data_IF_109713612423
#
_entry.id   IF_109713612423
#
_cell.length_a   1.000
_cell.length_b   1.000
_cell.length_c   1.000
_cell.angle_alpha   90.00
_cell.angle_beta   90.00
_cell.angle_gamma   90.00
#
_symmetry.space_group_name_H-M   'P 1'
#
loop_
_entity.id
_entity.type
_entity.pdbx_description
1 polymer ?
#
# COMPACT_ATOMS: atom_id res chain seq x y z
N UNK A 1 45.62 26.26 4.35
CA UNK A 1 45.38 26.88 5.87
C UNK A 1 44.19 27.15 6.32
N UNK A 2 43.11 25.49 6.49
CA UNK A 2 42.59 25.76 8.07
C UNK A 2 41.46 26.51 7.99
N UNK A 3 40.09 26.22 7.98
CA UNK A 3 39.67 24.44 9.20
C UNK A 3 37.96 24.50 8.38
N UNK A 4 37.43 22.87 8.44
CA UNK A 4 37.60 21.57 9.09
C UNK A 4 36.92 21.72 10.38
N UNK A 5 35.69 20.99 10.48
CA UNK A 5 35.20 20.30 11.35
C UNK A 5 33.90 21.19 12.35
N UNK A 6 33.01 20.19 12.15
CA UNK A 6 32.50 20.00 13.77
C UNK A 6 30.92 19.97 13.38
N UNK A 7 30.05 19.20 12.57
CA UNK A 7 28.68 18.96 13.21
C UNK A 7 28.30 17.79 13.13
N UNK A 8 28.51 17.41 14.92
CA UNK A 8 27.60 16.66 16.33
C UNK A 8 27.75 14.99 15.59
N UNK A 9 28.30 13.83 16.28
CA UNK A 9 27.34 12.58 16.31
C UNK A 9 25.81 12.68 16.27
N UNK A 10 25.66 11.53 15.08
CA UNK A 10 24.81 11.02 15.27
C UNK A 10 24.07 10.00 15.90
N UNK A 11 22.93 10.73 16.77
CA UNK A 11 22.40 10.14 18.09
C UNK A 11 21.71 8.92 17.12
N UNK A 12 22.26 7.65 18.34
CA UNK A 12 21.85 6.46 17.72
C UNK A 12 19.98 6.41 17.90
N UNK A 13 19.71 5.79 16.66
CA UNK A 13 18.31 5.34 16.53
C UNK A 13 18.12 4.47 17.89
N UNK A 14 17.54 5.21 18.48
CA UNK A 14 16.99 4.12 19.60
C UNK A 14 16.10 3.15 19.13
N UNK A 15 16.21 1.73 19.97
CA UNK A 15 15.85 0.49 20.11
C UNK A 15 14.22 0.95 19.63
N UNK A 16 13.18 0.22 18.67
CA UNK A 16 12.18 0.22 18.77
C UNK A 16 11.65 -1.25 19.57
N UNK A 17 11.42 -1.14 20.82
CA UNK A 17 10.69 -2.31 21.55
C UNK A 17 9.51 -2.10 21.21
N UNK A 18 9.03 -3.09 20.82
CA UNK A 18 8.04 -3.78 20.42
C UNK A 18 7.31 -3.35 18.89
N UNK A 19 6.99 -4.20 18.21
CA UNK A 19 6.82 -3.88 16.72
C UNK A 19 5.77 -2.25 16.63
N UNK A 20 5.90 -1.53 16.14
CA UNK A 20 5.04 0.54 16.58
C UNK A 20 3.39 -0.43 15.37
N UNK A 21 3.33 -1.50 15.05
CA UNK A 21 2.23 -1.91 14.34
C UNK A 21 1.08 -2.41 15.11
N UNK A 22 1.47 -2.99 16.29
CA UNK A 22 0.78 -4.35 17.29
C UNK A 22 -0.13 -3.31 17.46
N UNK A 23 -0.35 -1.75 17.77
CA UNK A 23 -1.47 -1.52 18.54
C UNK A 23 -2.50 -0.71 16.79
N UNK A 24 -2.08 -0.98 15.69
CA UNK A 24 -2.73 -0.60 14.95
C UNK A 24 -3.56 -2.33 14.38
N UNK A 25 -2.87 -3.16 14.91
CA UNK A 25 -3.33 -4.76 14.32
C UNK A 25 -4.36 -4.74 14.76
N UNK A 26 -4.57 -4.20 16.46
CA UNK A 26 -5.96 -4.35 17.26
C UNK A 26 -7.06 -3.85 16.74
N UNK A 27 -6.39 -2.33 16.20
CA UNK A 27 -7.58 -1.40 15.69
C UNK A 27 -8.22 -1.90 14.16
N UNK A 28 -7.59 -2.76 12.95
CA UNK A 28 -7.63 -3.24 12.69
C UNK A 28 -8.96 -4.56 12.21
N UNK A 29 -9.39 -5.06 13.70
CA UNK A 29 -10.67 -5.93 13.77
C UNK A 29 -11.88 -4.97 14.78
N UNK A 30 -11.98 -3.71 14.48
CA UNK A 30 -12.51 -3.00 15.40
C UNK A 30 -14.00 -2.53 14.50
N UNK A 31 -15.43 -2.94 15.57
CA UNK A 31 -16.18 -2.50 14.69
C UNK A 31 -16.61 -1.07 13.85
N UNK A 32 -15.46 -0.07 14.18
CA UNK A 32 -16.14 0.79 13.80
C UNK A 32 -15.16 0.96 12.84
N UNK A 33 -15.58 1.43 11.61
CA UNK A 33 -14.96 1.90 9.92
C UNK A 33 -14.04 2.36 10.31
N UNK A 34 -14.15 3.55 10.89
CA UNK A 34 -13.52 5.09 11.05
C UNK A 34 -11.86 4.73 11.65
N UNK A 35 -12.01 3.83 12.56
CA UNK A 35 -10.54 2.85 13.44
C UNK A 35 -10.09 2.32 12.45
N UNK A 36 -10.81 1.06 11.59
CA UNK A 36 -10.04 0.38 10.75
C UNK A 36 -9.41 1.17 9.93
N UNK A 37 -10.14 2.21 9.14
CA UNK A 37 -9.24 3.09 8.52
C UNK A 37 -8.13 3.90 8.11
N UNK A 38 -8.91 4.52 9.60
CA UNK A 38 -7.30 4.67 10.31
C UNK A 38 -5.72 3.99 10.40
N UNK A 39 -6.35 2.27 10.86
CA UNK A 39 -4.98 1.33 10.97
C UNK A 39 -4.50 0.90 9.84
N UNK A 40 -5.87 0.54 8.67
CA UNK A 40 -5.02 0.61 7.45
C UNK A 40 -4.04 1.63 6.82
N UNK A 41 -3.86 2.96 7.25
CA UNK A 41 -3.29 3.70 6.86
C UNK A 41 -1.66 3.96 7.60
N UNK A 42 -2.12 3.26 9.13
CA UNK A 42 -0.55 3.24 9.71
C UNK A 42 0.20 2.40 9.42
N UNK A 43 -0.81 1.12 8.89
CA UNK A 43 -0.20 -0.35 8.45
C UNK A 43 0.44 -0.06 7.73
N UNK A 44 0.35 0.60 6.47
CA UNK A 44 0.68 0.84 5.20
C UNK A 44 1.85 0.96 5.24
N UNK A 45 2.45 2.07 6.08
CA UNK A 45 4.21 2.28 6.32
C UNK A 45 5.14 1.01 6.58
N UNK A 46 4.32 -0.22 6.93
CA UNK A 46 4.96 -1.61 7.31
C UNK A 46 4.64 -2.46 6.45
N UNK A 47 4.05 -2.70 4.85
CA UNK A 47 3.56 -3.01 3.83
C UNK A 47 4.40 -4.40 3.83
N UNK A 48 5.57 -3.94 4.28
CA UNK A 48 6.78 -5.24 3.58
C UNK A 48 6.71 -6.46 4.55
N UNK A 49 6.31 -6.07 5.52
CA UNK A 49 6.32 -7.12 7.20
C UNK A 49 5.06 -8.66 6.42
N UNK A 50 5.52 -9.72 6.72
CA UNK A 50 4.43 -10.38 6.58
C UNK A 50 3.49 -10.33 7.06
N UNK A 51 3.25 -10.24 8.38
CA UNK A 51 1.88 -10.19 9.55
C UNK A 51 1.31 -9.16 9.03
N UNK A 52 1.76 -7.79 8.94
CA UNK A 52 1.10 -6.56 8.33
C UNK A 52 0.19 -6.66 6.90
N UNK A 53 1.15 -7.07 6.33
CA UNK A 53 0.57 -7.44 4.52
C UNK A 53 -1.07 -8.81 4.80
N UNK A 54 -0.74 -9.33 5.88
CA UNK A 54 -1.90 -10.23 5.87
C UNK A 54 -3.34 -9.54 6.47
N UNK A 55 -3.09 -8.66 7.41
CA UNK A 55 -3.69 -7.44 7.89
C UNK A 55 -4.37 -6.22 6.91
N UNK A 56 -3.34 -6.20 6.31
CA UNK A 56 -3.64 -4.90 5.06
C UNK A 56 -4.63 -5.39 4.12
N UNK A 57 -4.09 -7.01 3.26
CA UNK A 57 -5.12 -7.57 2.64
C UNK A 57 -6.33 -7.98 3.44
N UNK A 58 -6.83 -7.69 4.56
CA UNK A 58 -8.37 -7.74 4.86
C UNK A 58 -8.97 -6.78 4.85
N UNK A 59 -8.01 -5.59 4.98
CA UNK A 59 -8.80 -4.31 5.20
C UNK A 59 -8.71 -3.30 3.55
N UNK A 60 -8.14 -3.92 3.02
CA UNK A 60 -8.04 -3.52 1.23
C UNK A 60 -9.55 -4.48 0.60
N UNK A 61 -10.27 -5.56 1.05
CA UNK A 61 -11.44 -6.22 1.45
C UNK A 61 -12.27 -6.40 2.11
N UNK A 62 -12.05 -5.01 3.08
CA UNK A 62 -13.10 -4.99 3.84
C UNK A 62 -14.67 -5.25 3.21
N UNK A 63 -15.45 -5.90 3.44
CA UNK A 63 -17.05 -6.12 3.35
C UNK A 63 -17.75 -5.28 3.90
N UNK A 64 -17.60 -4.81 4.68
CA UNK A 64 -18.37 -3.81 5.45
C UNK A 64 -18.21 -2.58 5.54
N UNK A 65 -17.53 -2.09 4.87
CA UNK A 65 -17.70 -0.40 4.39
C UNK A 65 -16.12 -0.20 3.54
N UNK A 66 -16.93 0.86 2.13
CA UNK A 66 -15.91 0.97 1.83
C UNK A 66 -14.82 1.64 1.33
N UNK A 67 -14.92 2.32 2.59
CA UNK A 67 -13.96 3.60 2.83
C UNK A 67 -12.71 3.13 3.89
N UNK A 68 -12.87 1.98 4.42
CA UNK A 68 -11.83 1.17 4.53
C UNK A 68 -10.71 0.24 3.91
N UNK A 69 -11.74 0.20 2.61
CA UNK A 69 -10.70 -0.34 1.23
C UNK A 69 -10.22 0.97 0.76
N UNK A 70 -10.65 2.06 0.33
CA UNK A 70 -10.12 3.04 -0.49
C UNK A 70 -8.98 3.51 0.68
N UNK A 71 -9.33 4.19 1.67
CA UNK A 71 -8.16 4.60 2.61
C UNK A 71 -6.97 3.72 2.78
N UNK A 72 -6.79 2.32 2.96
CA UNK A 72 -6.12 1.27 3.13
C UNK A 72 -5.12 1.67 2.10
N UNK A 73 -5.78 1.11 0.69
CA UNK A 73 -5.64 1.36 -1.06
C UNK A 73 -4.59 2.90 -1.30
N UNK A 74 -5.04 3.84 -0.99
CA UNK A 74 -4.45 5.01 -1.54
C UNK A 74 -3.29 5.04 -0.59
N UNK A 75 -3.41 4.50 0.47
CA UNK A 75 -2.23 4.70 1.58
C UNK A 75 -0.87 4.13 1.16
N UNK A 76 -1.36 2.32 0.58
CA UNK A 76 0.03 1.76 0.12
C UNK A 76 0.43 2.30 -1.54
N UNK A 77 -0.65 2.98 -2.26
CA UNK A 77 -0.37 4.08 -3.59
C UNK A 77 0.63 5.13 -3.26
N UNK A 78 0.05 5.41 -1.88
CA UNK A 78 1.00 6.74 -1.78
C UNK A 78 2.66 6.13 -1.52
N UNK A 79 2.57 5.12 -1.12
CA UNK A 79 3.88 4.84 -0.67
C UNK A 79 4.93 5.14 -2.23
N UNK A 80 4.12 4.71 -3.42
CA UNK A 80 5.04 4.93 -4.83
C UNK A 80 5.99 3.49 -4.83
N UNK A 81 5.73 2.12 -3.74
CA UNK A 81 6.95 1.22 -3.98
C UNK A 81 6.20 -0.28 -4.29
N UNK A 82 6.80 -1.13 -4.66
CA UNK A 82 6.52 -2.34 -4.93
C UNK A 82 5.54 -3.17 -4.22
N UNK A 83 5.80 -3.42 -2.95
CA UNK A 83 4.90 -4.20 -1.58
C UNK A 83 3.65 -3.15 -1.79
N UNK A 84 3.58 -2.17 -1.59
CA UNK A 84 2.58 -1.54 -1.23
C UNK A 84 1.15 -1.56 -3.12
N UNK A 85 2.09 -1.44 -3.86
CA UNK A 85 1.17 -2.17 -5.58
C UNK A 85 0.82 -3.68 -5.32
N UNK A 86 1.96 -4.17 -4.82
CA UNK A 86 1.35 -5.88 -5.15
C UNK A 86 0.38 -5.97 -3.95
N UNK A 87 0.22 -5.30 -3.09
CA UNK A 87 -0.92 -6.11 -1.81
C UNK A 87 -2.31 -5.24 -2.18
N UNK A 88 -2.21 -4.07 -3.53
CA UNK A 88 -3.36 -3.43 -4.25
C UNK A 88 -3.98 -4.26 -5.20
N UNK A 89 -2.88 -4.91 -6.04
CA UNK A 89 -3.39 -5.96 -6.91
C UNK A 89 -3.78 -6.71 -6.41
N UNK A 90 -3.34 -8.03 -5.44
CA UNK A 90 -3.46 -9.02 -5.09
C UNK A 90 -5.01 -8.59 -4.59
N UNK A 91 -5.27 -7.66 -3.88
CA UNK A 91 -6.82 -7.50 -3.60
C UNK A 91 -7.46 -7.35 -4.41
N UNK A 92 -7.09 -6.43 -6.09
CA UNK A 92 -8.24 -6.38 -6.81
C UNK A 92 -8.46 -8.14 -7.78
N UNK A 93 -7.23 -8.76 -7.89
CA UNK A 93 -6.96 -9.77 -8.63
C UNK A 93 -8.67 -10.70 -7.91
N UNK A 94 -8.82 -10.71 -6.83
CA UNK A 94 -9.68 -11.45 -5.82
C UNK A 94 -10.77 -10.67 -5.28
N UNK A 95 -11.34 -9.83 -5.73
CA UNK A 95 -12.02 -8.43 -4.96
C UNK A 95 -13.62 -8.81 -5.89
N UNK A 96 -14.62 -8.79 -5.09
CA UNK A 96 -15.81 -8.69 -5.92
C UNK A 96 -15.90 -7.79 -6.72
N UNK A 97 -16.85 -7.36 -7.66
CA UNK A 97 -17.14 -6.37 -8.24
C UNK A 97 -17.26 -4.97 -7.95
N UNK A 98 -18.04 -5.06 -6.61
CA UNK A 98 -18.02 -3.51 -6.09
C UNK A 98 -16.79 -3.46 -5.45
N UNK A 99 -16.32 -3.90 -4.49
CA UNK A 99 -14.92 -3.83 -4.15
C UNK A 99 -13.80 -3.80 -4.66
N UNK A 100 -13.74 -4.28 -5.60
CA UNK A 100 -12.78 -4.62 -7.21
C UNK A 100 -13.47 -2.28 -7.72
N UNK A 101 -14.02 -2.31 -7.70
CA UNK A 101 -14.47 -0.88 -8.43
C UNK A 101 -14.10 0.47 -7.92
N UNK A 102 -13.73 0.38 -6.43
CA UNK A 102 -13.36 0.94 -5.45
C UNK A 102 -11.42 1.25 -4.95
N UNK A 103 -11.48 -0.42 -5.15
CA UNK A 103 -9.45 -0.20 -5.38
C UNK A 103 -9.94 0.55 -6.67
N UNK A 104 -9.58 -0.05 -8.03
CA UNK A 104 -9.51 0.90 -9.30
C UNK A 104 -9.66 2.26 -9.20
N UNK A 105 -10.72 2.99 -8.45
CA UNK A 105 -11.11 3.99 -8.08
C UNK A 105 -9.68 4.81 -7.60
N UNK A 106 -9.27 3.73 -6.60
CA UNK A 106 -8.00 4.21 -5.18
C UNK A 106 -7.07 4.70 -6.35
N UNK A 107 -6.56 3.93 -7.51
CA UNK A 107 -5.59 3.77 -8.12
C UNK A 107 -5.07 4.83 -9.21
N UNK A 108 -6.79 5.34 -9.64
CA UNK A 108 -6.81 6.53 -10.79
C UNK A 108 -6.70 7.69 -10.07
N UNK A 109 -7.47 7.89 -8.59
CA UNK A 109 -7.28 9.16 -7.81
C UNK A 109 -5.28 9.19 -7.09
N UNK A 110 -4.63 8.26 -7.05
CA UNK A 110 -3.53 8.17 -6.54
C UNK A 110 -2.59 8.50 -8.03
N UNK A 111 -2.49 7.62 -8.67
CA UNK A 111 -2.07 7.22 -9.84
C UNK A 111 -1.73 7.85 -10.90
N UNK A 112 -3.09 8.22 -11.16
CA UNK A 112 -3.03 9.13 -12.58
C UNK A 112 -3.52 10.60 -12.66
N UNK A 113 -2.85 11.12 -11.28
CA UNK A 113 -2.68 12.70 -10.94
C UNK A 113 -2.00 13.64 -12.21
N UNK A 114 -1.02 12.80 -12.29
CA UNK A 114 0.21 13.72 -13.24
C UNK A 114 0.54 12.59 -14.52
N UNK A 115 1.25 12.60 -15.54
CA UNK A 115 2.10 12.15 -16.66
C UNK A 115 3.35 11.26 -15.59
N UNK A 116 3.87 11.59 -14.39
CA UNK A 116 4.94 11.27 -13.93
C UNK A 116 4.37 10.16 -13.11
N UNK A 117 3.27 10.23 -12.31
CA UNK A 117 2.22 9.47 -11.66
C UNK A 117 2.28 8.13 -12.67
N UNK A 118 1.92 8.24 -13.65
CA UNK A 118 1.57 7.03 -14.64
C UNK A 118 2.46 6.55 -15.14
N UNK A 119 3.68 7.18 -15.16
CA UNK A 119 4.72 6.80 -16.18
C UNK A 119 5.76 6.01 -14.81
N UNK A 120 5.82 6.28 -13.11
CA UNK A 120 5.85 5.83 -11.96
C UNK A 120 5.31 4.47 -11.41
N UNK A 121 3.61 4.17 -11.77
CA UNK A 121 2.62 3.16 -11.71
C UNK A 121 3.18 2.63 -12.76
N UNK A 122 3.46 2.86 -14.32
CA UNK A 122 3.80 1.60 -14.82
C UNK A 122 5.51 0.84 -14.63
N UNK A 123 6.42 1.58 -14.35
CA UNK A 123 7.53 1.04 -13.65
C UNK A 123 7.40 0.28 -12.80
N UNK A 124 6.82 0.58 -11.75
CA UNK A 124 6.45 -0.93 -10.55
C UNK A 124 5.36 -1.84 -11.38
N UNK A 125 4.28 -1.50 -11.84
CA UNK A 125 3.87 -2.83 -12.44
C UNK A 125 4.83 -3.61 -13.79
N UNK A 126 5.20 -2.74 -14.27
CA UNK A 126 6.43 -3.77 -14.87
C UNK A 126 7.02 -4.96 -14.37
N UNK A 127 7.57 -4.56 -12.67
CA UNK A 127 8.09 -5.36 -12.32
C UNK A 127 7.28 -6.49 -11.80
N UNK A 128 6.35 -6.12 -11.58
CA UNK A 128 5.43 -7.02 -11.65
C UNK A 128 4.42 -8.05 -12.09
N UNK A 129 4.96 -7.81 -13.53
CA UNK A 129 4.46 -8.98 -14.53
C UNK A 129 4.83 -10.16 -14.34
N UNK A 130 6.12 -10.18 -13.59
CA UNK A 130 6.96 -11.71 -13.62
C UNK A 130 6.64 -12.21 -11.61
N UNK A 131 5.93 -11.61 -11.06
CA UNK A 131 5.45 -11.79 -9.98
C UNK A 131 4.99 -13.60 -9.73
N UNK A 132 5.49 -14.05 -8.77
CA UNK A 132 5.18 -15.32 -8.37
C UNK A 132 3.74 -15.74 -8.06
N UNK A 133 2.70 -14.72 -8.21
CA UNK A 133 0.94 -14.57 -7.84
C UNK A 133 0.66 -14.13 -9.50
N UNK A 134 -0.13 -15.26 -9.68
CA UNK A 134 -0.87 -15.47 -11.09
C UNK A 134 -1.66 -13.87 -11.01
N UNK A 135 -2.29 -13.89 -9.96
CA UNK A 135 -3.41 -12.57 -10.19
C UNK A 135 -3.13 -11.17 -9.98
N UNK A 136 -1.96 -11.40 -9.47
CA UNK A 136 -0.80 -9.90 -9.35
C UNK A 136 -0.38 -9.42 -10.76
N UNK A 137 0.06 -10.86 -12.17
CA UNK A 137 0.79 -10.73 -12.97
C UNK A 137 -0.43 -10.07 -13.51
N UNK A 138 -1.40 -10.97 -13.92
CA UNK A 138 -2.68 -10.20 -14.50
C UNK A 138 -2.81 -9.14 -14.35
N UNK A 139 -3.68 -8.64 -13.40
CA UNK A 139 -3.48 -7.27 -12.95
C UNK A 139 -2.67 -6.05 -13.60
N UNK A 140 -1.10 -6.55 -12.84
CA UNK A 140 -0.34 -5.88 -13.31
C UNK A 140 -0.28 -5.51 -14.97
N UNK A 141 0.10 -6.58 -16.04
CA UNK A 141 -0.27 -6.17 -17.16
C UNK A 141 -1.68 -5.87 -17.98
N UNK A 142 -2.30 -5.82 -17.05
CA UNK A 142 -3.59 -4.76 -17.37
C UNK A 142 -3.67 -3.74 -17.28
N UNK A 143 -2.66 -3.01 -16.06
CA UNK A 143 -1.82 -1.43 -16.17
C UNK A 143 -1.25 -1.00 -17.24
N UNK A 144 -0.18 -1.92 -17.85
CA UNK A 144 0.41 -1.51 -18.83
C UNK A 144 -0.28 -1.91 -20.08
N UNK A 145 -0.99 -2.45 -20.36
CA UNK A 145 -2.09 -2.86 -21.49
C UNK A 145 -2.44 -1.22 -21.82
N UNK A 146 -2.80 -0.97 -23.90
CA UNK A 146 -3.31 -0.04 -23.81
C UNK A 146 -4.89 0.01 -22.56
N UNK A 147 -4.90 1.16 -21.76
CA UNK A 147 -6.16 1.33 -21.05
C UNK A 147 -6.92 1.50 -22.49
N UNK A 148 -8.24 1.26 -22.00
CA UNK A 148 -9.04 1.43 -23.27
C UNK A 148 -9.99 2.73 -23.11
#
# INVERSE_FOLDING_TARGET
MTSDAGTGPRTARTDRTGPGWSASMRDAVSDSWSVRAAAGRRLAADAEVPEVAVVLGRLLLDAHNTFVTQETAEALLLRGDVPGLRLVLAALATAEAQTGDQIQSAILNVCEQSQEDIEHLAELAATLVSDPDAGVREEARGLLGPMG
#
